data_IF_593269323234
#
_entry.id   IF_593269323234
#
_cell.length_a   1.000
_cell.length_b   1.000
_cell.length_c   1.000
_cell.angle_alpha   90.00
_cell.angle_beta   90.00
_cell.angle_gamma   90.00
#
_symmetry.space_group_name_H-M   'P 1'
#
loop_
_entity.id
_entity.type
_entity.pdbx_description
1 polymer ?
#
# COMPACT_ATOMS: atom_id res chain seq x y z
N UNK A 1 38.29 12.07 29.18
CA UNK A 1 37.54 11.77 27.74
C UNK A 1 36.45 12.60 27.76
N UNK A 2 36.04 12.95 26.35
CA UNK A 2 34.67 13.26 26.33
C UNK A 2 33.41 12.20 26.63
N UNK A 3 32.47 12.60 27.02
CA UNK A 3 31.26 11.78 27.16
C UNK A 3 30.07 11.42 26.50
N UNK A 4 29.43 10.66 26.56
CA UNK A 4 28.08 10.44 25.54
C UNK A 4 27.32 11.57 26.01
N UNK A 5 27.10 11.78 27.27
CA UNK A 5 26.30 13.26 27.85
C UNK A 5 26.69 14.79 26.77
N UNK A 6 28.09 15.01 27.07
CA UNK A 6 28.18 15.89 26.57
C UNK A 6 27.74 16.36 24.80
N UNK A 7 28.01 14.88 24.24
CA UNK A 7 27.71 14.91 22.54
C UNK A 7 26.45 14.66 22.76
N UNK A 8 25.86 14.41 23.44
CA UNK A 8 24.47 14.38 23.46
C UNK A 8 23.88 16.13 23.86
N UNK A 9 24.56 16.59 24.87
CA UNK A 9 24.08 18.11 24.60
C UNK A 9 24.65 19.02 23.39
N UNK A 10 25.44 18.76 22.80
CA UNK A 10 26.27 19.40 22.35
C UNK A 10 24.88 19.44 20.84
N UNK A 11 24.92 18.23 20.56
CA UNK A 11 23.76 17.72 18.95
C UNK A 11 22.34 17.91 19.56
N UNK A 12 22.01 18.16 20.35
CA UNK A 12 20.79 18.59 20.92
C UNK A 12 20.25 20.22 20.54
N UNK A 13 21.27 20.81 21.34
CA UNK A 13 21.37 22.03 21.15
C UNK A 13 21.31 22.78 19.61
N UNK A 14 21.76 22.21 19.37
CA UNK A 14 22.09 22.52 17.53
C UNK A 14 20.66 21.64 16.54
N UNK A 15 19.46 20.82 17.49
CA UNK A 15 18.92 20.21 16.24
C UNK A 15 17.74 21.15 15.66
N UNK A 16 17.71 22.60 16.50
CA UNK A 16 16.76 23.18 15.38
C UNK A 16 17.06 23.62 14.04
N UNK A 17 18.87 23.94 14.41
CA UNK A 17 19.89 24.98 13.06
C UNK A 17 19.58 23.61 12.31
N UNK A 18 19.98 22.88 12.71
CA UNK A 18 20.22 21.55 11.67
C UNK A 18 18.74 21.32 11.06
N UNK A 19 17.76 21.31 11.49
CA UNK A 19 16.40 21.52 10.58
C UNK A 19 16.43 22.46 9.46
N UNK A 20 16.35 23.88 10.15
CA UNK A 20 16.84 24.95 9.12
C UNK A 20 17.77 24.92 7.93
N UNK A 21 19.11 24.33 8.53
CA UNK A 21 20.16 24.57 7.70
C UNK A 21 19.41 23.46 6.33
N UNK A 22 19.31 21.87 6.79
CA UNK A 22 18.85 21.13 5.90
C UNK A 22 17.99 21.39 5.44
N UNK A 23 16.93 21.94 5.44
CA UNK A 23 15.58 22.65 4.43
C UNK A 23 15.84 23.88 3.77
N UNK A 24 16.60 24.49 3.92
CA UNK A 24 17.42 25.67 3.41
C UNK A 24 18.82 25.05 1.91
N UNK A 25 19.07 23.62 2.58
CA UNK A 25 20.17 22.97 1.53
C UNK A 25 19.39 22.16 0.73
N UNK A 26 18.01 22.27 0.61
CA UNK A 26 17.38 21.22 -0.15
C UNK A 26 17.14 21.49 -1.85
N UNK A 27 17.68 20.76 -2.88
CA UNK A 27 17.17 21.15 -4.18
C UNK A 27 16.07 21.06 -4.51
N UNK A 28 15.51 22.23 -4.58
CA UNK A 28 14.12 22.53 -5.32
C UNK A 28 14.27 22.19 -6.65
N UNK A 29 14.74 22.25 -7.37
CA UNK A 29 15.33 22.09 -8.72
C UNK A 29 14.96 20.39 -9.25
N UNK A 30 15.40 19.75 -8.30
CA UNK A 30 15.98 18.23 -9.59
C UNK A 30 14.73 17.45 -8.24
N UNK A 31 14.14 18.27 -7.58
CA UNK A 31 13.57 16.87 -6.46
C UNK A 31 11.96 17.03 -6.78
N UNK A 32 11.25 15.91 -6.47
CA UNK A 32 10.07 16.08 -6.38
C UNK A 32 9.17 15.63 -5.21
N UNK A 33 8.32 15.71 -4.73
CA UNK A 33 7.17 14.97 -3.72
C UNK A 33 7.22 16.25 -2.49
N UNK A 34 7.60 16.03 -1.11
CA UNK A 34 7.70 16.70 -0.25
C UNK A 34 8.39 18.01 0.14
N UNK A 35 9.60 17.18 -0.39
CA UNK A 35 10.66 18.70 -0.47
C UNK A 35 10.69 19.74 -1.23
N UNK A 36 9.73 19.70 -2.50
CA UNK A 36 9.52 20.62 -3.26
C UNK A 36 8.53 21.50 -3.24
N UNK A 37 7.74 21.28 -1.68
CA UNK A 37 6.15 21.66 -1.23
C UNK A 37 6.46 23.53 -1.15
N UNK A 38 5.21 23.94 -2.21
CA UNK A 38 4.93 25.22 -1.73
C UNK A 38 4.38 25.44 -0.61
N UNK A 39 3.00 24.33 -0.25
CA UNK A 39 2.44 24.58 0.57
C UNK A 39 2.77 24.60 1.70
N UNK A 40 2.59 26.12 2.88
CA UNK A 40 3.42 26.30 4.08
C UNK A 40 3.25 25.50 4.84
N UNK A 41 1.87 24.46 5.05
CA UNK A 41 1.53 23.37 6.25
C UNK A 41 2.47 22.33 6.11
N UNK A 42 2.48 21.69 5.03
CA UNK A 42 3.33 20.72 4.32
C UNK A 42 4.91 21.33 4.33
N UNK A 43 5.21 22.59 4.58
CA UNK A 43 6.74 22.40 4.50
C UNK A 43 6.86 22.75 6.58
N UNK A 44 5.83 22.94 7.22
CA UNK A 44 5.75 22.91 9.03
C UNK A 44 6.12 21.89 9.20
N UNK A 45 4.81 20.33 8.44
CA UNK A 45 4.98 19.15 8.95
C UNK A 45 6.39 18.81 8.86
N UNK A 46 6.97 18.59 7.36
CA UNK A 46 8.04 18.18 7.17
C UNK A 46 9.35 19.09 8.12
N UNK A 47 9.81 20.02 8.17
CA UNK A 47 10.46 20.62 9.21
C UNK A 47 10.20 20.03 10.44
N UNK A 48 8.97 19.65 10.93
CA UNK A 48 8.84 19.20 12.42
C UNK A 48 9.09 17.47 12.48
N UNK A 49 8.52 16.92 11.40
CA UNK A 49 9.38 15.59 11.61
C UNK A 49 10.57 15.88 11.56
N UNK A 50 11.26 16.50 10.77
CA UNK A 50 13.13 16.09 10.95
C UNK A 50 13.36 16.55 12.28
N UNK A 51 12.71 17.95 12.69
CA UNK A 51 13.21 18.30 14.53
C UNK A 51 12.96 17.24 15.55
N UNK A 52 11.91 16.21 14.88
CA UNK A 52 11.36 15.24 15.90
C UNK A 52 12.47 14.11 15.60
N UNK A 53 12.99 13.73 14.55
CA UNK A 53 14.45 12.60 14.67
C UNK A 53 15.40 13.23 14.75
N UNK A 54 15.72 14.29 15.35
CA UNK A 54 16.98 15.13 15.12
C UNK A 54 16.67 14.99 17.32
N UNK A 55 15.72 15.05 17.18
CA UNK A 55 15.53 14.58 19.22
C UNK A 55 16.20 13.40 19.69
N UNK A 56 15.18 12.27 18.91
CA UNK A 56 15.34 10.84 18.83
C UNK A 56 16.61 10.48 18.39
N UNK A 57 17.59 11.00 17.27
CA UNK A 57 18.34 10.10 17.39
C UNK A 57 19.49 10.58 17.97
N UNK A 58 19.64 11.93 18.30
CA UNK A 58 20.33 12.30 19.44
C UNK A 58 20.21 11.80 20.87
N UNK A 59 19.03 11.65 21.13
CA UNK A 59 18.79 10.14 22.48
C UNK A 59 19.23 9.10 22.63
N UNK A 60 20.31 8.29 21.45
CA UNK A 60 21.21 7.36 21.08
C UNK A 60 22.69 7.61 22.26
N UNK A 61 22.73 8.71 21.92
CA UNK A 61 24.28 8.59 23.19
C UNK A 61 23.82 8.27 24.54
N UNK A 62 22.29 8.73 24.88
CA UNK A 62 22.03 8.22 26.70
C UNK A 62 20.40 7.78 27.01
N UNK A 63 20.30 6.63 25.90
CA UNK A 63 19.35 6.00 25.97
C UNK A 63 19.52 4.47 25.69
N UNK A 64 18.85 3.68 26.48
CA UNK A 64 19.22 2.31 26.26
C UNK A 64 18.53 1.95 24.89
N UNK A 65 19.38 1.12 24.20
CA UNK A 65 19.17 0.51 23.03
C UNK A 65 18.27 -0.15 22.29
N UNK A 66 17.02 -0.61 23.51
CA UNK A 66 16.38 -0.93 22.39
C UNK A 66 14.69 -0.17 22.96
N UNK A 67 15.05 0.56 23.73
CA UNK A 67 14.14 1.95 24.12
C UNK A 67 14.02 3.01 22.82
N UNK A 68 15.65 3.41 22.71
CA UNK A 68 15.86 4.24 21.17
C UNK A 68 15.07 3.38 20.07
N UNK A 69 15.71 2.45 19.55
CA UNK A 69 14.59 1.49 18.68
C UNK A 69 13.54 1.91 18.17
N UNK A 70 12.93 1.33 19.48
CA UNK A 70 11.37 1.61 19.84
C UNK A 70 10.80 3.16 19.48
N UNK A 71 11.55 3.92 19.87
CA UNK A 71 10.85 5.59 19.65
C UNK A 71 11.18 5.71 18.06
N UNK A 72 12.51 5.24 17.62
CA UNK A 72 12.72 5.32 16.02
C UNK A 72 12.09 4.42 15.10
N UNK A 73 11.36 3.54 15.08
CA UNK A 73 10.34 2.87 14.88
C UNK A 73 9.23 3.34 14.49
N UNK A 74 8.73 3.78 15.78
CA UNK A 74 7.12 4.92 15.86
C UNK A 74 7.45 6.02 15.04
N UNK A 75 8.47 6.19 14.73
CA UNK A 75 8.69 7.88 14.35
C UNK A 75 8.72 7.69 12.56
N UNK A 76 9.87 6.50 12.09
CA UNK A 76 9.62 6.11 10.90
C UNK A 76 8.32 5.59 10.82
N UNK A 77 7.72 4.90 11.38
CA UNK A 77 6.14 4.82 10.88
C UNK A 77 4.98 5.82 10.61
N UNK A 78 5.56 7.09 11.31
CA UNK A 78 4.55 8.14 11.14
C UNK A 78 5.03 8.98 9.73
N UNK A 79 5.81 8.70 9.30
CA UNK A 79 6.98 9.54 8.68
C UNK A 79 6.14 8.30 7.01
N UNK A 80 6.47 6.92 7.14
CA UNK A 80 5.74 6.21 6.10
C UNK A 80 4.61 6.16 6.25
N UNK A 81 3.75 6.83 6.95
CA UNK A 81 2.32 6.65 6.39
C UNK A 81 1.60 8.26 6.12
N UNK A 82 2.33 8.77 6.00
CA UNK A 82 2.60 10.50 5.84
C UNK A 82 2.47 10.41 4.10
N UNK A 83 1.20 11.22 3.91
CA UNK A 83 0.76 11.33 2.05
C UNK A 83 2.06 11.96 1.41
N UNK A 84 2.47 12.79 1.46
CA UNK A 84 3.84 13.58 1.06
C UNK A 84 4.86 12.77 0.92
N UNK A 85 5.25 12.33 1.83
CA UNK A 85 6.22 11.45 1.36
C UNK A 85 5.60 9.52 1.18
N UNK A 86 4.32 9.50 0.96
CA UNK A 86 4.07 8.57 0.26
C UNK A 86 4.25 8.97 -1.21
N UNK A 87 4.05 10.15 -1.75
CA UNK A 87 3.96 10.79 -3.24
C UNK A 87 5.29 10.91 -3.54
N UNK A 88 6.62 10.85 -2.45
CA UNK A 88 8.04 11.44 -2.91
C UNK A 88 8.53 9.90 -3.00
N UNK A 89 9.50 10.31 -4.47
CA UNK A 89 10.00 8.88 -5.12
C UNK A 89 11.04 8.64 -3.61
N UNK A 90 11.41 7.06 -3.14
CA UNK A 90 12.00 6.45 -2.42
C UNK A 90 13.34 7.09 -2.26
N UNK A 91 14.13 6.96 -3.81
CA UNK A 91 15.19 7.44 -3.87
C UNK A 91 15.97 9.12 -3.69
N UNK A 92 14.57 9.93 -3.30
CA UNK A 92 14.84 11.07 -2.93
C UNK A 92 14.60 11.34 -0.94
N UNK A 93 13.73 10.46 -0.57
CA UNK A 93 13.95 10.38 0.70
C UNK A 93 15.53 9.92 1.18
N UNK A 94 16.36 8.78 0.53
CA UNK A 94 16.84 8.02 0.74
C UNK A 94 17.87 9.06 1.20
N UNK A 95 18.50 9.81 -0.33
CA UNK A 95 19.01 11.30 -0.15
C UNK A 95 19.04 11.75 1.00
N UNK A 96 18.21 12.48 1.51
CA UNK A 96 18.18 13.53 2.41
C UNK A 96 18.47 12.59 3.67
N UNK A 97 17.91 11.10 4.24
CA UNK A 97 19.03 10.56 5.08
C UNK A 97 20.39 10.90 4.96
N UNK A 98 20.96 10.14 3.75
CA UNK A 98 22.12 11.00 3.34
C UNK A 98 23.19 11.86 3.82
N UNK A 99 21.93 12.83 3.20
CA UNK A 99 22.55 13.87 3.59
C UNK A 99 22.48 14.59 5.00
N UNK A 100 21.54 14.47 6.21
CA UNK A 100 21.54 14.60 7.36
C UNK A 100 22.34 13.95 7.85
N UNK A 101 22.52 12.70 7.81
CA UNK A 101 24.27 11.73 8.31
C UNK A 101 25.63 12.56 8.43
N UNK A 102 25.55 13.04 6.77
CA UNK A 102 27.06 13.90 6.39
C UNK A 102 26.91 15.45 7.64
N UNK A 103 25.65 15.77 7.63
CA UNK A 103 25.63 16.97 9.05
C UNK A 103 25.74 16.69 9.98
N UNK A 104 25.56 15.39 10.36
CA UNK A 104 26.17 15.12 12.06
C UNK A 104 27.11 14.38 11.82
N UNK A 105 28.19 13.72 10.46
CA UNK A 105 29.37 13.66 10.72
C UNK A 105 30.00 14.92 10.70
N UNK A 106 29.77 15.64 10.17
CA UNK A 106 30.54 17.26 10.42
C UNK A 106 30.46 17.36 12.01
N UNK A 107 29.53 17.81 12.68
CA UNK A 107 29.28 17.70 13.88
C UNK A 107 30.04 16.81 14.74
N UNK A 108 30.32 15.75 14.34
CA UNK A 108 31.20 14.91 14.99
C UNK A 108 32.33 15.37 15.19
N UNK A 109 33.06 16.01 14.16
CA UNK A 109 34.38 16.03 13.63
C UNK A 109 34.61 17.59 14.20
N UNK A 110 33.39 18.75 14.21
CA UNK A 110 33.62 19.81 15.05
C UNK A 110 33.54 20.00 16.27
N UNK A 111 32.88 18.31 16.78
CA UNK A 111 33.15 18.04 18.48
C UNK A 111 34.03 18.16 18.83
N UNK A 112 34.83 17.09 17.82
CA UNK A 112 36.13 16.36 18.28
C UNK A 112 37.51 17.53 18.29
N UNK A 113 37.05 18.57 17.35
CA UNK A 113 38.22 19.57 17.17
C UNK A 113 37.81 20.39 18.26
N UNK A 114 37.33 20.71 18.74
CA UNK A 114 36.81 21.30 20.26
C UNK A 114 37.45 20.64 21.66
N UNK A 115 37.65 19.42 20.94
CA UNK A 115 38.06 18.64 22.58
C UNK A 115 39.71 18.09 22.53
N UNK A 116 40.18 18.86 23.96
CA UNK A 116 41.56 18.18 23.50
C UNK A 116 42.14 17.19 23.32
N UNK A 117 43.39 16.95 22.33
CA UNK A 117 43.70 15.55 20.98
C UNK A 117 43.86 14.49 21.86
N UNK A 118 44.35 14.16 22.80
CA UNK A 118 45.41 13.34 23.53
C UNK A 118 44.65 11.80 23.68
N UNK A 119 43.30 11.42 24.29
CA UNK A 119 42.90 10.43 24.49
C UNK A 119 41.68 10.02 23.70
N UNK A 120 41.01 10.73 22.97
CA UNK A 120 39.91 10.73 22.37
C UNK A 120 39.32 9.56 21.31
N UNK A 121 40.12 9.17 20.64
CA UNK A 121 40.49 8.38 19.11
C UNK A 121 39.06 7.23 19.40
N UNK A 122 39.13 6.39 20.34
CA UNK A 122 38.18 4.83 20.46
C UNK A 122 36.76 5.84 20.66
N UNK A 123 36.45 6.60 21.31
CA UNK A 123 35.35 6.94 21.39
C UNK A 123 34.95 7.93 20.39
N UNK A 124 35.70 8.32 19.94
CA UNK A 124 35.04 9.12 18.46
C UNK A 124 34.34 8.40 17.11
N UNK A 125 35.38 7.45 17.70
CA UNK A 125 35.19 5.80 16.71
C UNK A 125 33.86 5.18 16.84
N UNK A 126 33.34 4.86 17.90
CA UNK A 126 32.28 4.63 18.88
C UNK A 126 31.05 5.31 18.07
N UNK A 127 30.99 6.42 18.29
CA UNK A 127 30.28 7.33 17.98
C UNK A 127 30.23 7.84 16.31
N UNK A 128 30.90 7.41 15.73
CA UNK A 128 30.97 7.23 14.13
C UNK A 128 29.96 6.27 13.55
N UNK A 129 30.32 4.84 13.96
CA UNK A 129 29.82 3.76 14.38
C UNK A 129 28.38 3.65 14.50
N UNK A 130 28.06 4.32 15.94
CA UNK A 130 26.55 4.29 16.43
C UNK A 130 25.63 4.91 15.32
N UNK A 131 26.12 6.76 15.17
CA UNK A 131 25.73 7.13 14.18
C UNK A 131 25.14 6.61 12.76
N UNK A 132 26.39 6.10 12.14
CA UNK A 132 26.20 5.64 11.08
C UNK A 132 25.24 4.47 11.12
N UNK A 133 25.45 3.28 12.08
CA UNK A 133 24.36 2.28 12.27
C UNK A 133 22.88 2.89 12.70
N UNK A 134 22.74 3.77 13.06
CA UNK A 134 21.17 4.35 13.50
C UNK A 134 20.77 4.55 12.28
N UNK A 135 21.53 5.28 11.46
CA UNK A 135 21.17 6.08 10.00
C UNK A 135 20.54 5.15 9.02
N UNK A 136 21.56 3.49 8.87
CA UNK A 136 21.46 2.38 8.32
C UNK A 136 19.83 1.70 8.67
N UNK A 137 19.94 1.70 9.61
CA UNK A 137 19.21 1.25 10.54
C UNK A 137 17.39 2.04 10.07
N UNK A 138 17.31 3.29 10.17
CA UNK A 138 16.82 3.98 10.10
C UNK A 138 15.94 3.84 8.48
N UNK A 139 17.02 4.24 7.23
CA UNK A 139 17.05 3.96 5.90
C UNK A 139 16.20 2.80 5.90
N UNK A 140 16.71 1.59 5.95
CA UNK A 140 16.24 0.54 5.90
C UNK A 140 14.96 -0.16 5.95
N UNK A 141 14.75 0.34 7.68
CA UNK A 141 13.47 0.30 8.43
C UNK A 141 12.12 1.36 7.84
N UNK A 142 12.54 2.50 7.45
CA UNK A 142 11.64 3.36 6.41
C UNK A 142 11.25 2.42 5.29
N UNK A 143 11.82 1.61 4.10
CA UNK A 143 11.66 1.52 3.16
C UNK A 143 10.96 0.24 3.21
N UNK A 144 11.12 -0.64 4.13
CA UNK A 144 10.20 -1.98 4.59
C UNK A 144 8.78 -1.11 5.23
N UNK A 145 8.64 -0.41 6.11
CA UNK A 145 7.32 0.69 6.40
C UNK A 145 6.68 0.87 5.47
N UNK A 146 7.33 1.83 5.02
CA UNK A 146 6.44 2.53 3.68
C UNK A 146 6.23 1.07 2.43
N UNK A 147 7.22 0.50 2.16
CA UNK A 147 6.70 -0.40 1.36
C UNK A 147 5.63 -1.48 1.60
N UNK A 148 5.15 -1.97 3.53
CA UNK A 148 4.22 -2.47 3.55
C UNK A 148 3.06 -1.58 3.86
N UNK A 149 3.15 -0.12 4.32
CA UNK A 149 1.79 0.83 3.62
C UNK A 149 1.21 0.79 2.70
N UNK A 150 2.49 1.06 1.57
CA UNK A 150 1.90 1.18 -0.09
C UNK A 150 1.61 0.38 -0.35
N UNK A 151 2.02 -1.36 -0.08
CA UNK A 151 0.86 -3.13 -0.75
C UNK A 151 -0.19 -2.84 0.12
N UNK A 152 -0.25 -2.46 1.30
CA UNK A 152 -1.35 -2.67 2.42
C UNK A 152 -2.69 -1.88 1.17
N UNK A 153 -2.19 -0.65 1.12
CA UNK A 153 -3.28 0.70 0.41
C UNK A 153 -3.67 -0.27 -1.03
N UNK A 154 -2.50 -0.51 -1.53
CA UNK A 154 -2.75 -1.21 -2.85
C UNK A 154 -3.66 -2.51 -2.77
N UNK A 155 -3.61 -3.34 -1.77
CA UNK A 155 -4.24 -4.53 -1.93
C UNK A 155 -5.91 -3.82 -1.71
N UNK A 156 -6.18 -3.06 -0.62
CA UNK A 156 -7.25 -2.71 -0.36
C UNK A 156 -8.21 -2.01 -1.54
N UNK A 157 -7.23 -0.76 -2.27
CA UNK A 157 -8.00 -0.16 -3.66
C UNK A 157 -8.36 -1.87 -4.65
N UNK A 158 -7.28 -2.28 -4.44
CA UNK A 158 -7.79 -3.68 -5.43
C UNK A 158 -9.23 -4.84 -4.80
N UNK A 159 -9.31 -4.86 -3.58
CA UNK A 159 -10.56 -5.32 -3.12
C UNK A 159 -11.76 -4.42 -3.55
N UNK A 160 -11.50 -3.26 -3.33
CA UNK A 160 -12.59 -2.46 -4.09
C UNK A 160 -13.19 -2.24 -5.00
N UNK A 161 -11.79 -2.79 -6.07
CA UNK A 161 -12.13 -3.01 -7.62
C UNK A 161 -12.68 -4.14 -7.62
N UNK A 162 -12.14 -5.07 -6.87
CA UNK A 162 -12.94 -6.43 -6.83
C UNK A 162 -14.33 -6.34 -6.62
N UNK A 163 -14.82 -5.72 -5.54
CA UNK A 163 -16.00 -5.29 -5.20
C UNK A 163 -17.08 -4.77 -6.34
N UNK A 164 -16.66 -3.61 -6.87
CA UNK A 164 -17.37 -2.85 -8.26
C UNK A 164 -16.74 -3.28 -9.52
N UNK A 165 -16.70 -4.18 -9.45
CA UNK A 165 -16.51 -4.76 -10.75
C UNK A 165 -17.59 -6.30 -11.43
N UNK A 166 -18.06 -6.60 -10.16
CA UNK A 166 -19.45 -7.49 -10.48
C UNK A 166 -20.37 -7.49 -9.95
N UNK A 167 -21.41 -5.84 -9.75
CA UNK A 167 -22.35 -6.19 -9.07
C UNK A 167 -23.90 -6.76 -9.41
N UNK A 168 -24.40 -7.45 -8.30
CA UNK A 168 -25.50 -7.62 -8.78
C UNK A 168 -26.31 -6.38 -9.06
N UNK A 169 -26.97 -5.89 -10.09
CA UNK A 169 -27.50 -4.73 -10.11
C UNK A 169 -29.13 -4.85 -10.54
N UNK A 170 -30.18 -4.83 -9.45
CA UNK A 170 -31.28 -4.99 -9.56
C UNK A 170 -32.19 -4.21 -11.02
N UNK A 171 -32.99 -4.62 -11.89
CA UNK A 171 -33.41 -4.31 -12.61
C UNK A 171 -35.21 -4.42 -12.65
N UNK A 172 -35.42 -4.91 -11.96
CA UNK A 172 -36.93 -4.92 -10.92
C UNK A 172 -37.60 -5.66 -10.01
N UNK A 173 -38.45 -5.95 -9.34
CA UNK A 173 -39.01 -6.11 -8.12
C UNK A 173 -37.84 -7.78 -8.03
N UNK A 174 -38.44 -8.54 -9.10
CA UNK A 174 -37.93 -9.70 -8.69
C UNK A 174 -36.50 -11.08 -9.82
N UNK A 175 -36.03 -9.72 -10.26
CA UNK A 175 -35.01 -9.66 -11.35
C UNK A 175 -33.61 -8.67 -10.99
N UNK A 176 -32.19 -9.31 -11.24
CA UNK A 176 -31.19 -8.61 -11.55
C UNK A 176 -30.04 -9.13 -12.91
N UNK A 177 -29.33 -8.18 -12.72
CA UNK A 177 -27.99 -8.03 -13.68
C UNK A 177 -26.97 -8.51 -13.24
N UNK A 178 -26.05 -9.51 -13.19
CA UNK A 178 -24.27 -9.76 -13.20
C UNK A 178 -23.46 -9.80 -14.07
N UNK A 179 -23.06 -8.29 -14.31
CA UNK A 179 -22.00 -7.90 -15.65
C UNK A 179 -21.12 -8.68 -14.98
N UNK A 180 -20.01 -9.56 -15.92
CA UNK A 180 -18.55 -10.12 -15.88
C UNK A 180 -18.01 -9.34 -16.96
N UNK A 181 -16.96 -8.49 -16.39
CA UNK A 181 -16.29 -7.88 -17.48
C UNK A 181 -14.64 -8.05 -17.04
N UNK A 182 -13.60 -8.19 -18.34
CA UNK A 182 -12.31 -8.62 -17.95
C UNK A 182 -11.77 -9.87 -17.91
N UNK A 183 -10.43 -9.99 -17.64
CA UNK A 183 -9.99 -11.55 -17.35
C UNK A 183 -10.68 -11.85 -15.89
N UNK A 184 -11.26 -13.06 -15.98
CA UNK A 184 -11.87 -13.28 -14.84
C UNK A 184 -10.67 -14.94 -14.21
N UNK A 185 -10.06 -14.30 -12.76
CA UNK A 185 -9.27 -15.24 -12.52
C UNK A 185 -9.65 -16.02 -11.23
N UNK A 186 -9.11 -17.42 -10.88
CA UNK A 186 -9.73 -17.86 -9.50
C UNK A 186 -9.92 -17.49 -8.23
N UNK A 187 -9.25 -16.57 -7.90
CA UNK A 187 -9.58 -16.14 -6.67
C UNK A 187 -10.63 -14.64 -7.27
N UNK A 188 -10.63 -13.94 -8.41
CA UNK A 188 -11.81 -13.28 -8.63
C UNK A 188 -13.25 -13.74 -8.59
N UNK A 189 -13.14 -15.05 -9.08
CA UNK A 189 -14.60 -16.22 -9.70
C UNK A 189 -15.42 -16.65 -7.78
N UNK A 190 -14.54 -17.25 -7.25
CA UNK A 190 -14.57 -17.02 -5.99
C UNK A 190 -15.55 -16.03 -4.95
N UNK A 191 -14.73 -15.01 -5.20
CA UNK A 191 -15.56 -13.74 -4.50
C UNK A 191 -16.73 -13.17 -5.36
N UNK A 192 -16.63 -13.51 -7.06
CA UNK A 192 -17.96 -13.09 -7.85
C UNK A 192 -18.98 -13.98 -7.43
N UNK A 193 -18.81 -15.18 -6.93
CA UNK A 193 -19.99 -16.21 -6.57
C UNK A 193 -20.02 -15.93 -4.99
N UNK A 194 -19.44 -15.44 -3.97
CA UNK A 194 -19.93 -15.50 -2.69
C UNK A 194 -20.79 -14.18 -2.44
N UNK A 195 -20.30 -13.21 -3.22
CA UNK A 195 -21.23 -12.03 -3.30
C UNK A 195 -22.08 -11.38 -4.13
N UNK A 196 -22.71 -12.43 -5.08
CA UNK A 196 -23.67 -13.09 -6.28
C UNK A 196 -24.57 -13.35 -5.15
N UNK A 197 -24.61 -14.45 -4.36
CA UNK A 197 -25.38 -14.78 -3.97
C UNK A 197 -25.66 -14.20 -2.53
N UNK A 198 -25.02 -13.76 -2.05
CA UNK A 198 -25.66 -12.70 -0.84
C UNK A 198 -26.24 -11.46 -1.32
N UNK A 199 -25.72 -11.03 -2.72
CA UNK A 199 -26.35 -9.57 -2.98
C UNK A 199 -27.86 -10.29 -3.80
N UNK A 200 -27.89 -11.31 -4.01
CA UNK A 200 -29.35 -11.97 -4.63
C UNK A 200 -30.31 -11.97 -3.54
N UNK A 201 -29.99 -12.36 -2.44
CA UNK A 201 -30.59 -12.85 -0.97
C UNK A 201 -31.12 -11.13 -0.81
N UNK A 202 -30.12 -10.49 -0.38
CA UNK A 202 -30.27 -8.89 -0.05
C UNK A 202 -31.23 -8.38 -0.93
N UNK A 203 -31.40 -8.48 -2.08
CA UNK A 203 -32.55 -7.69 -2.91
C UNK A 203 -33.72 -8.40 -3.37
N UNK A 204 -33.22 -9.62 -2.83
CA UNK A 204 -34.93 -10.42 -3.21
C UNK A 204 -35.26 -10.43 -4.31
N UNK A 205 -34.44 -11.14 -5.03
CA UNK A 205 -34.27 -11.47 -6.76
C UNK A 205 -34.82 -12.96 -6.87
N UNK A 206 -35.58 -13.53 -7.78
CA UNK A 206 -35.97 -14.52 -8.04
C UNK A 206 -35.26 -14.78 -9.19
N UNK A 207 -34.70 -14.02 -10.22
CA UNK A 207 -33.90 -14.48 -11.66
C UNK A 207 -32.70 -13.68 -11.95
N UNK A 208 -31.99 -14.38 -11.82
CA UNK A 208 -30.00 -13.44 -11.69
C UNK A 208 -29.37 -13.88 -13.70
N UNK A 209 -29.75 -12.33 -14.53
CA UNK A 209 -28.90 -12.37 -16.09
C UNK A 209 -27.64 -12.02 -15.46
N UNK A 210 -26.53 -13.37 -16.02
CA UNK A 210 -25.41 -13.23 -15.73
C UNK A 210 -24.71 -12.85 -17.31
N UNK A 211 -23.85 -11.66 -17.67
CA UNK A 211 -23.75 -10.96 -19.06
C UNK A 211 -22.38 -11.44 -18.75
N UNK A 212 -21.58 -12.54 -20.14
CA UNK A 212 -20.65 -12.90 -20.26
C UNK A 212 -19.63 -12.02 -21.24
N UNK A 213 -20.52 -11.24 -22.09
CA UNK A 213 -20.20 -10.40 -23.41
C UNK A 213 -18.33 -9.70 -22.85
N UNK A 214 -18.81 -9.23 -21.79
CA UNK A 214 -17.43 -8.72 -21.68
C UNK A 214 -16.39 -9.23 -20.88
N UNK A 215 -16.13 -10.60 -21.16
CA UNK A 215 -15.24 -11.76 -20.51
C UNK A 215 -14.37 -12.04 -22.03
N UNK A 216 -13.17 -11.84 -21.90
CA UNK A 216 -12.28 -12.06 -23.03
C UNK A 216 -11.46 -13.83 -23.29
N UNK A 217 -11.33 -13.99 -21.91
CA UNK A 217 -11.09 -15.48 -21.87
C UNK A 217 -11.37 -16.27 -20.58
N UNK A 218 -11.77 -17.14 -20.36
CA UNK A 218 -11.94 -18.28 -19.13
C UNK A 218 -11.15 -19.01 -19.15
N UNK A 219 -10.37 -19.60 -18.05
CA UNK A 219 -9.52 -21.12 -17.82
C UNK A 219 -10.94 -21.75 -17.45
N UNK A 220 -10.21 -23.21 -17.61
CA UNK A 220 -11.49 -24.40 -16.98
C UNK A 220 -11.67 -24.08 -15.66
N UNK A 221 -10.79 -24.07 -14.75
CA UNK A 221 -11.09 -23.46 -13.37
C UNK A 221 -12.45 -22.59 -12.97
N UNK A 222 -12.56 -21.58 -14.00
CA UNK A 222 -13.29 -20.23 -13.70
C UNK A 222 -14.29 -20.89 -14.42
N UNK A 223 -14.53 -21.69 -15.41
CA UNK A 223 -15.80 -22.53 -15.90
C UNK A 223 -16.30 -23.26 -15.09
N UNK A 224 -15.76 -24.01 -14.46
CA UNK A 224 -16.27 -24.62 -12.97
C UNK A 224 -16.67 -23.71 -12.28
N UNK A 225 -16.47 -22.71 -11.60
CA UNK A 225 -16.84 -22.24 -10.74
C UNK A 225 -18.10 -21.05 -11.08
N UNK A 226 -18.28 -20.60 -12.38
CA UNK A 226 -19.58 -20.45 -13.00
C UNK A 226 -20.47 -21.33 -12.82
N UNK A 227 -20.45 -22.68 -13.34
CA UNK A 227 -21.35 -23.73 -13.33
C UNK A 227 -21.48 -23.63 -11.58
N UNK A 228 -20.67 -23.51 -10.86
CA UNK A 228 -21.44 -23.72 -8.71
C UNK A 228 -21.77 -22.91 -8.64
N UNK A 229 -21.65 -21.29 -9.01
CA UNK A 229 -22.69 -20.26 -8.84
C UNK A 229 -23.75 -20.64 -9.62
N UNK A 230 -23.99 -20.77 -10.68
CA UNK A 230 -25.28 -21.06 -11.32
C UNK A 230 -26.01 -22.24 -10.47
N UNK A 231 -25.74 -23.09 -10.29
CA UNK A 231 -26.23 -24.43 -9.26
C UNK A 231 -26.93 -24.09 -7.56
N UNK A 232 -25.78 -23.26 -7.37
CA UNK A 232 -26.07 -22.43 -5.79
C UNK A 232 -27.29 -21.27 -5.76
N UNK A 233 -27.70 -20.55 -6.92
CA UNK A 233 -28.59 -20.34 -7.50
C UNK A 233 -29.20 -20.51 -7.39
N UNK A 234 -29.39 -21.36 -7.97
CA UNK A 234 -30.71 -22.53 -8.14
C UNK A 234 -31.13 -22.86 -6.87
N UNK A 235 -30.09 -23.56 -6.08
CA UNK A 235 -30.18 -24.03 -4.45
C UNK A 235 -31.15 -22.73 -3.92
N UNK A 236 -30.70 -21.78 -3.77
CA UNK A 236 -31.51 -20.38 -2.98
C UNK A 236 -32.82 -19.90 -3.73
N UNK A 237 -33.39 -20.72 -4.78
CA UNK A 237 -34.53 -20.42 -5.46
C UNK A 237 -34.33 -18.98 -6.22
N UNK A 238 -33.15 -18.85 -7.06
CA UNK A 238 -32.53 -17.80 -8.33
C UNK A 238 -32.56 -18.64 -9.55
N UNK A 239 -32.93 -18.53 -10.25
CA UNK A 239 -33.22 -18.70 -11.24
C UNK A 239 -32.07 -17.95 -12.09
N UNK A 240 -30.87 -18.51 -12.54
CA UNK A 240 -29.98 -18.01 -13.31
C UNK A 240 -29.62 -18.33 -15.21
N UNK A 241 -29.40 -17.16 -15.35
CA UNK A 241 -29.52 -16.55 -17.08
C UNK A 241 -28.50 -16.94 -17.80
N UNK A 242 -27.83 -17.08 -18.49
CA UNK A 242 -26.61 -16.72 -19.12
C UNK A 242 -27.15 -16.05 -20.15
N UNK A 243 -25.89 -15.17 -20.58
CA UNK A 243 -25.93 -13.95 -21.99
C UNK A 243 -24.25 -13.70 -22.48
N UNK A 244 -24.32 -13.78 -23.78
CA UNK A 244 -22.72 -13.06 -23.70
C UNK A 244 -21.81 -14.61 -23.96
N UNK A 245 -22.25 -15.58 -23.70
CA UNK A 245 -21.23 -16.61 -24.17
C UNK A 245 -20.57 -16.41 -25.52
N UNK A 246 -19.32 -16.56 -25.12
CA UNK A 246 -18.58 -16.95 -26.35
C UNK A 246 -18.35 -18.93 -26.90
N UNK A 247 -18.36 -18.38 -28.05
CA UNK A 247 -17.56 -20.06 -28.55
C UNK A 247 -16.88 -20.74 -28.02
N UNK A 248 -15.43 -20.21 -27.92
CA UNK A 248 -14.58 -20.69 -27.31
C UNK A 248 -15.06 -21.03 -25.88
N UNK A 249 -15.74 -20.64 -25.45
CA UNK A 249 -15.72 -20.91 -23.56
C UNK A 249 -16.66 -21.84 -23.27
N UNK A 250 -18.11 -21.90 -24.64
CA UNK A 250 -19.01 -22.96 -24.53
C UNK A 250 -17.91 -24.58 -25.28
N UNK A 251 -17.49 -24.13 -25.90
CA UNK A 251 -16.20 -25.52 -26.23
C UNK A 251 -15.85 -26.06 -24.91
N UNK A 252 -15.00 -24.73 -24.42
CA UNK A 252 -14.09 -25.34 -22.78
C UNK A 252 -15.35 -26.27 -22.16
N UNK A 253 -16.70 -25.40 -21.25
CA UNK A 253 -17.49 -26.18 -21.04
C UNK A 253 -18.15 -27.68 -21.68
N UNK A 254 -18.31 -28.25 -22.69
CA UNK A 254 -18.45 -29.13 -23.24
C UNK A 254 -17.54 -30.37 -22.89
N UNK A 255 -15.98 -29.75 -23.31
CA UNK A 255 -15.10 -30.44 -22.86
C UNK A 255 -14.84 -31.15 -21.53
N UNK A 256 -15.30 -30.40 -20.80
CA UNK A 256 -15.60 -30.84 -19.11
C UNK A 256 -16.40 -31.80 -18.72
N UNK A 257 -17.47 -31.67 -19.83
CA UNK A 257 -18.80 -32.37 -19.78
C UNK A 257 -20.13 -31.78 -18.71
N UNK A 258 -20.00 -30.21 -18.93
CA UNK A 258 -21.05 -29.87 -17.74
C UNK A 258 -22.22 -30.07 -18.85
N UNK A 259 -23.16 -30.28 -17.59
CA UNK A 259 -24.66 -30.56 -18.43
C UNK A 259 -25.23 -29.17 -18.44
N UNK A 260 -25.71 -28.63 -19.68
CA UNK A 260 -26.66 -27.58 -19.97
C UNK A 260 -28.04 -27.93 -19.99
N UNK A 261 -28.67 -28.83 -19.26
CA UNK A 261 -29.92 -29.43 -19.61
C UNK A 261 -31.32 -28.31 -18.87
N UNK A 262 -30.45 -27.88 -17.34
CA UNK A 262 -31.24 -27.06 -17.08
C UNK A 262 -30.97 -25.62 -17.31
N UNK A 263 -29.97 -24.94 -18.27
CA UNK A 263 -29.83 -23.67 -17.78
C UNK A 263 -30.41 -22.89 -19.45
N UNK A 264 -31.09 -21.67 -19.02
CA UNK A 264 -31.23 -21.06 -19.93
C UNK A 264 -29.91 -20.37 -20.75
N UNK A 265 -29.63 -20.39 -21.58
CA UNK A 265 -28.20 -19.50 -22.29
C UNK A 265 -28.85 -18.96 -23.11
N UNK A 266 -28.56 -17.53 -23.47
CA UNK A 266 -29.14 -16.40 -25.01
C UNK A 266 -27.91 -16.54 -25.31
N UNK A 267 -27.48 -15.38 -27.31
CA UNK A 267 -26.51 -14.88 -27.28
C UNK A 267 -26.33 -14.17 -26.68
N UNK A 268 -27.39 -12.78 -26.10
CA UNK A 268 -26.82 -11.26 -26.09
C UNK A 268 -27.46 -11.07 -24.68
N UNK A 269 -27.28 -9.77 -23.75
CA UNK A 269 -27.98 -9.65 -22.96
C UNK A 269 -29.60 -9.20 -23.30
N UNK A 270 -29.63 -8.11 -24.46
CA UNK A 270 -31.00 -8.11 -24.76
C UNK A 270 -31.82 -9.48 -25.25
N UNK A 271 -31.48 -10.21 -25.71
CA UNK A 271 -32.27 -11.45 -26.07
C UNK A 271 -32.88 -11.90 -25.16
N UNK A 272 -32.08 -12.25 -23.66
CA UNK A 272 -32.23 -12.80 -22.38
C UNK A 272 -33.49 -11.28 -21.71
N UNK A 273 -33.37 -10.20 -21.77
CA UNK A 273 -34.10 -9.43 -21.03
C UNK A 273 -35.85 -9.17 -21.88
N UNK A 274 -35.61 -9.48 -23.29
CA UNK A 274 -36.74 -10.04 -23.58
C UNK A 274 -37.73 -10.81 -23.09
N UNK A 275 -37.50 -11.99 -22.51
CA UNK A 275 -37.92 -12.98 -21.71
C UNK A 275 -38.33 -12.73 -20.45
N UNK A 276 -38.12 -11.51 -19.96
CA UNK A 276 -38.83 -10.85 -18.67
C UNK A 276 -40.53 -10.69 -18.92
#
# INVERSE_FOLDING_TARGET
MPSNQDFYEFLIKRAKQLTDDWYNSLDKSNTSGVYTSSNPQVIETLKQQNFEFHGILCSIFITERLAFEQELDKWILSVAEDKEHINTPNHHILKEFVRVREQYLGFLQEFKDMSSEEDGFDVFNEWWKLLVQSFDHAMVRFVEMQTAVVNKQLQAQQEVINELSSPVIKLNEHTALLPLVGNIEPTRAEYILENALEQCVEKGVTQLFIDLSGVVLIDTMVAHQLFNLMDALQLIGVKPILSGLRPEIAQTAVQLGLKFDNLTITSTLSQALNRL
#
